data_IF_521688508676
#
_entry.id   IF_521688508676
#
_cell.length_a   1.000
_cell.length_b   1.000
_cell.length_c   1.000
_cell.angle_alpha   90.00
_cell.angle_beta   90.00
_cell.angle_gamma   90.00
#
_symmetry.space_group_name_H-M   'P 1'
#
loop_
_entity.id
_entity.type
_entity.pdbx_description
1 polymer ?
#
# COMPACT_ATOMS: atom_id res chain seq x y z
N UNK A 1 -32.51 -7.90 29.24
CA UNK A 1 -32.09 -9.06 28.38
C UNK A 1 -31.57 -9.22 26.95
N UNK A 2 -30.65 -8.72 26.44
CA UNK A 2 -30.50 -8.76 25.01
C UNK A 2 -29.56 -10.58 25.04
N UNK A 3 -30.73 -11.22 24.43
CA UNK A 3 -30.21 -12.58 23.63
C UNK A 3 -29.16 -12.16 22.35
N UNK A 4 -27.98 -12.08 23.12
CA UNK A 4 -26.97 -12.06 21.42
C UNK A 4 -27.28 -13.70 21.15
N UNK A 5 -27.74 -14.10 19.92
CA UNK A 5 -28.24 -14.96 19.33
C UNK A 5 -27.15 -14.79 17.64
N UNK A 6 -26.06 -15.62 18.54
CA UNK A 6 -25.16 -16.04 17.62
C UNK A 6 -25.74 -16.80 16.37
N UNK A 7 -25.72 -16.27 14.72
CA UNK A 7 -26.56 -17.70 14.42
C UNK A 7 -25.69 -19.26 14.14
N UNK A 8 -25.70 -20.51 14.38
CA UNK A 8 -25.37 -21.55 14.18
C UNK A 8 -25.72 -21.54 12.67
N UNK A 9 -24.88 -22.49 12.00
CA UNK A 9 -24.49 -22.63 10.07
C UNK A 9 -26.22 -22.51 9.73
N UNK A 10 -27.00 -23.53 10.50
CA UNK A 10 -28.43 -23.58 9.81
C UNK A 10 -29.41 -21.93 9.23
N UNK A 11 -28.99 -21.04 9.90
CA UNK A 11 -29.70 -19.74 9.01
C UNK A 11 -28.50 -18.99 8.30
N UNK A 12 -27.68 -19.02 8.17
CA UNK A 12 -26.49 -18.47 7.51
C UNK A 12 -26.49 -18.36 5.96
N UNK A 13 -26.51 -17.50 5.22
CA UNK A 13 -26.98 -17.91 3.46
C UNK A 13 -25.25 -18.49 3.22
N UNK A 14 -25.54 -19.61 1.99
CA UNK A 14 -24.56 -20.18 1.79
C UNK A 14 -23.19 -19.42 0.85
N UNK A 15 -23.86 -18.67 0.28
CA UNK A 15 -22.91 -17.41 -0.67
C UNK A 15 -22.28 -16.84 0.99
N UNK A 16 -22.95 -15.89 1.73
CA UNK A 16 -22.29 -15.99 3.22
C UNK A 16 -21.07 -16.74 3.65
N UNK A 17 -21.55 -17.81 3.81
CA UNK A 17 -20.66 -19.15 4.42
C UNK A 17 -19.33 -19.06 3.47
N UNK A 18 -19.37 -19.14 2.10
CA UNK A 18 -18.54 -19.28 1.16
C UNK A 18 -17.78 -18.07 1.30
N UNK A 19 -18.21 -16.82 1.09
CA UNK A 19 -17.61 -15.99 1.46
C UNK A 19 -16.49 -15.45 2.12
N UNK A 20 -16.70 -16.24 3.52
CA UNK A 20 -16.21 -15.99 5.11
C UNK A 20 -15.40 -17.31 4.76
N UNK A 21 -15.38 -18.60 4.06
CA UNK A 21 -14.31 -19.67 4.61
C UNK A 21 -13.56 -20.00 2.85
N UNK A 22 -14.15 -20.11 2.06
CA UNK A 22 -13.08 -20.06 0.80
C UNK A 22 -11.81 -18.80 0.87
N UNK A 23 -10.62 -19.62 0.05
CA UNK A 23 -9.68 -19.15 0.20
C UNK A 23 -9.64 -18.04 -0.67
N UNK A 24 -9.35 -16.86 -0.17
CA UNK A 24 -9.94 -15.36 -1.38
C UNK A 24 -8.96 -13.99 -0.87
N UNK A 25 -7.99 -13.42 -1.37
CA UNK A 25 -7.49 -12.62 -0.81
C UNK A 25 -8.55 -11.05 -1.95
N UNK A 26 -8.24 -9.94 -1.00
CA UNK A 26 -8.18 -8.64 -1.70
C UNK A 26 -7.36 -7.47 -2.12
N UNK A 27 -7.50 -7.05 -2.87
CA UNK A 27 -6.55 -6.12 -2.86
C UNK A 27 -7.02 -5.03 -3.50
N UNK A 28 -6.67 -3.28 -3.26
CA UNK A 28 -7.57 -2.41 -4.19
C UNK A 28 -6.74 -2.16 -5.54
N UNK A 29 -8.00 -2.17 -6.79
CA UNK A 29 -7.64 -1.60 -7.80
C UNK A 29 -6.83 -0.33 -8.13
N UNK A 30 -5.73 -0.46 -8.65
CA UNK A 30 -4.99 0.52 -9.14
C UNK A 30 -5.73 1.59 -10.29
N UNK A 31 -5.47 2.58 -9.76
CA UNK A 31 -6.15 3.87 -10.41
C UNK A 31 -7.49 4.19 -10.39
N UNK A 32 -8.68 3.41 -9.85
CA UNK A 32 -9.80 3.26 -9.85
C UNK A 32 -10.26 3.51 -8.57
N UNK A 33 -10.77 4.35 -7.84
CA UNK A 33 -11.44 4.98 -6.77
C UNK A 33 -12.28 3.96 -6.86
N UNK A 34 -12.51 3.15 -5.43
CA UNK A 34 -13.69 2.37 -5.13
C UNK A 34 -13.97 1.09 -5.94
N UNK A 35 -12.72 0.53 -6.58
CA UNK A 35 -12.60 -0.82 -7.00
C UNK A 35 -12.01 -1.47 -6.42
N UNK A 36 -12.49 -3.04 -6.21
CA UNK A 36 -11.12 -3.78 -5.16
C UNK A 36 -11.45 -5.01 -6.28
N UNK A 37 -9.98 -5.43 -6.10
CA UNK A 37 -9.65 -7.01 -6.92
C UNK A 37 -10.16 -8.20 -6.09
N UNK A 38 -11.14 -8.85 -6.56
CA UNK A 38 -10.57 -10.03 -5.45
C UNK A 38 -10.07 -11.44 -6.64
N UNK A 39 -9.11 -12.22 -5.49
CA UNK A 39 -8.77 -13.30 -6.03
C UNK A 39 -9.31 -14.58 -5.34
N UNK A 40 -9.65 -15.15 -6.10
CA UNK A 40 -10.22 -16.05 -5.91
C UNK A 40 -9.59 -17.67 -5.85
N UNK A 41 -10.10 -18.36 -4.45
CA UNK A 41 -9.49 -20.09 -4.39
C UNK A 41 -9.28 -21.01 -6.23
N UNK A 42 -10.34 -20.77 -6.82
CA UNK A 42 -9.86 -21.11 -8.49
C UNK A 42 -9.28 -20.20 -9.30
N UNK A 43 -8.39 -19.31 -9.30
CA UNK A 43 -7.25 -18.25 -9.77
C UNK A 43 -7.90 -17.57 -10.61
N UNK A 44 -9.39 -17.15 -10.58
CA UNK A 44 -10.18 -16.54 -11.30
C UNK A 44 -9.61 -14.96 -10.86
N UNK A 45 -9.61 -13.91 -10.96
CA UNK A 45 -9.71 -12.46 -10.53
C UNK A 45 -11.09 -12.05 -11.01
N UNK A 46 -11.87 -11.36 -9.67
CA UNK A 46 -12.70 -10.65 -10.20
C UNK A 46 -13.00 -9.09 -9.78
N UNK A 47 -13.27 -8.03 -10.51
CA UNK A 47 -13.49 -6.56 -9.65
C UNK A 47 -14.76 -6.61 -9.08
N UNK A 48 -14.45 -5.81 -8.29
CA UNK A 48 -15.75 -5.57 -6.97
C UNK A 48 -15.65 -3.66 -7.34
N UNK A 49 -16.99 -3.08 -7.94
CA UNK A 49 -17.47 -1.99 -7.95
C UNK A 49 -18.22 -1.17 -6.89
N UNK A 50 -17.76 -0.99 -5.27
CA UNK A 50 -18.02 -0.62 -4.22
C UNK A 50 -19.24 1.15 -4.16
N UNK A 51 -19.09 1.64 -5.40
CA UNK A 51 -19.97 2.29 -5.69
C UNK A 51 -21.20 2.22 -6.43
N UNK A 52 -20.99 1.27 -7.48
CA UNK A 52 -22.39 0.53 -7.83
C UNK A 52 -22.72 -0.67 -7.55
N UNK A 53 -21.93 -1.60 -6.51
CA UNK A 53 -22.74 -2.55 -5.43
C UNK A 53 -22.27 -3.64 -6.73
N UNK A 54 -21.19 -3.97 -8.06
CA UNK A 54 -21.62 -4.86 -8.56
C UNK A 54 -20.34 -5.54 -8.96
N UNK A 55 -20.09 -6.58 -9.31
CA UNK A 55 -19.18 -7.72 -9.71
C UNK A 55 -19.07 -8.20 -10.67
N UNK A 56 -18.24 -8.46 -11.58
CA UNK A 56 -18.10 -8.87 -12.81
C UNK A 56 -18.27 -10.13 -13.12
N UNK A 57 -18.55 -10.98 -12.10
CA UNK A 57 -18.29 -12.43 -11.87
C UNK A 57 -19.76 -12.68 -12.00
N UNK A 58 -19.85 -14.40 -13.11
CA UNK A 58 -20.99 -14.45 -13.55
C UNK A 58 -22.45 -14.80 -12.38
N UNK A 59 -21.68 -14.93 -10.44
CA UNK A 59 -22.97 -14.96 -9.75
C UNK A 59 -24.10 -13.26 -10.16
N UNK A 60 -23.07 -12.55 -10.29
CA UNK A 60 -23.08 -11.25 -10.28
C UNK A 60 -24.81 -10.88 -11.17
N UNK A 61 -24.63 -11.27 -12.63
CA UNK A 61 -25.38 -11.37 -13.49
C UNK A 61 -26.64 -12.20 -13.64
N UNK A 62 -26.46 -13.41 -13.06
CA UNK A 62 -27.39 -14.48 -12.89
C UNK A 62 -27.98 -14.79 -11.96
N UNK A 63 -27.77 -14.26 -10.75
CA UNK A 63 -28.19 -14.36 -9.48
C UNK A 63 -28.78 -13.44 -9.03
N UNK A 64 -30.24 -13.50 -8.37
CA UNK A 64 -30.29 -11.98 -7.02
C UNK A 64 -29.69 -12.29 -6.00
N UNK A 65 -29.66 -11.00 -5.23
CA UNK A 65 -28.77 -10.29 -4.30
C UNK A 65 -26.72 -10.65 -4.71
N UNK A 66 -26.53 -10.00 -3.53
CA UNK A 66 -24.91 -9.49 -3.40
C UNK A 66 -24.08 -11.44 -3.71
N UNK A 67 -23.07 -11.22 -4.59
CA UNK A 67 -22.39 -12.49 -4.75
C UNK A 67 -21.62 -12.90 -3.53
N UNK A 68 -20.82 -13.76 -3.45
CA UNK A 68 -20.13 -14.18 -2.62
C UNK A 68 -18.53 -13.18 -2.36
N UNK A 69 -18.05 -12.61 -3.74
CA UNK A 69 -16.92 -11.78 -4.11
C UNK A 69 -17.08 -10.19 -2.90
N UNK A 70 -18.60 -9.46 -3.61
CA UNK A 70 -19.13 -8.65 -2.49
C UNK A 70 -19.30 -8.64 -1.11
N UNK A 71 -19.97 -9.72 -0.95
CA UNK A 71 -19.96 -9.74 1.06
C UNK A 71 -18.23 -10.54 1.62
N UNK A 72 -17.33 -10.98 0.82
CA UNK A 72 -16.08 -11.29 0.94
C UNK A 72 -15.40 -9.96 1.05
N UNK A 73 -15.55 -8.57 -0.02
CA UNK A 73 -15.20 -7.52 0.14
C UNK A 73 -15.79 -6.36 1.61
N UNK A 74 -17.25 -6.60 1.55
CA UNK A 74 -17.95 -6.07 2.90
C UNK A 74 -17.78 -6.47 3.96
N UNK A 75 -17.25 -8.06 4.33
CA UNK A 75 -16.71 -8.50 5.28
C UNK A 75 -15.60 -8.10 6.02
N UNK A 76 -14.46 -7.90 4.55
CA UNK A 76 -13.30 -7.39 5.28
C UNK A 76 -12.94 -6.07 5.73
N UNK A 77 -13.91 -4.89 4.98
CA UNK A 77 -14.23 -3.86 5.50
C UNK A 77 -15.04 -3.80 6.51
N UNK A 78 -15.28 -4.49 7.52
CA UNK A 78 -16.27 -4.31 8.65
C UNK A 78 -18.00 -3.80 7.90
N UNK A 79 -18.62 -3.85 6.75
CA UNK A 79 -19.41 -3.47 6.19
C UNK A 79 -20.56 -4.62 6.77
N UNK A 80 -20.03 -5.86 6.59
CA UNK A 80 -21.22 -7.18 6.90
C UNK A 80 -20.38 -8.00 7.82
N UNK A 81 -20.91 -8.11 9.07
CA UNK A 81 -20.85 -9.43 9.51
C UNK A 81 -20.26 -10.44 8.94
N UNK A 82 -18.80 -11.33 9.60
CA UNK A 82 -18.29 -12.60 9.47
C UNK A 82 -18.97 -13.60 10.48
N UNK A 83 -19.46 -14.57 9.73
CA UNK A 83 -20.11 -15.30 10.00
C UNK A 83 -19.31 -16.42 11.39
N UNK A 84 -20.09 -16.44 12.93
CA UNK A 84 -19.44 -17.73 13.98
C UNK A 84 -19.70 -18.57 13.35
N UNK A 85 -18.66 -19.55 12.77
CA UNK A 85 -18.96 -20.16 12.58
C UNK A 85 -17.66 -21.81 13.39
N UNK A 86 -17.93 -22.75 13.59
CA UNK A 86 -17.40 -23.40 14.81
C UNK A 86 -15.52 -23.36 14.32
N UNK A 87 -15.01 -23.05 12.83
CA UNK A 87 -13.48 -23.04 12.66
C UNK A 87 -13.31 -21.68 12.52
N UNK A 88 -11.93 -21.17 12.53
CA UNK A 88 -11.45 -19.74 11.67
C UNK A 88 -11.71 -19.69 10.24
N UNK A 89 -12.07 -18.35 9.96
CA UNK A 89 -12.39 -18.46 8.73
C UNK A 89 -11.54 -17.67 7.95
N UNK A 90 -11.14 -17.90 6.56
CA UNK A 90 -10.10 -17.59 5.77
C UNK A 90 -10.23 -15.71 5.94
N UNK A 91 -11.54 -15.11 5.96
CA UNK A 91 -11.71 -13.95 6.25
C UNK A 91 -11.05 -13.11 7.54
N UNK A 92 -11.28 -14.14 8.83
CA UNK A 92 -10.88 -13.39 9.82
C UNK A 92 -9.59 -13.71 9.98
N UNK A 93 -9.02 -14.85 9.57
CA UNK A 93 -7.42 -14.53 9.28
C UNK A 93 -6.80 -13.53 8.24
N UNK A 94 -7.65 -13.17 7.78
CA UNK A 94 -6.97 -12.29 6.58
C UNK A 94 -7.19 -10.59 7.25
N UNK A 95 -8.15 -10.57 7.95
CA UNK A 95 -8.20 -9.63 9.19
C UNK A 95 -7.30 -9.23 9.50
N UNK A 96 -6.80 -10.01 10.65
CA UNK A 96 -6.37 -10.50 11.74
C UNK A 96 -4.10 -10.37 11.71
N UNK A 97 -4.31 -10.69 10.13
CA UNK A 97 -3.08 -10.43 9.51
C UNK A 97 -2.47 -9.28 9.23
N UNK A 98 -3.80 -8.68 8.44
CA UNK A 98 -3.80 -6.79 8.91
C UNK A 98 -4.00 -6.07 9.54
N UNK A 99 -3.93 -6.68 10.85
CA UNK A 99 -4.04 -5.83 12.08
C UNK A 99 -2.45 -5.96 12.66
N UNK A 100 -1.84 -6.86 12.56
CA UNK A 100 -0.47 -7.38 12.91
C UNK A 100 0.19 -7.02 11.70
N UNK A 101 0.32 -6.42 10.95
CA UNK A 101 0.93 -5.90 10.37
C UNK A 101 0.57 -3.98 10.69
N UNK A 102 -0.14 -3.20 10.77
CA UNK A 102 -0.33 -2.26 10.75
C UNK A 102 0.22 -2.31 12.60
N UNK A 103 0.42 -3.16 13.56
CA UNK A 103 1.24 -2.92 14.89
C UNK A 103 2.65 -3.23 14.60
N UNK A 104 3.11 -3.34 13.40
CA UNK A 104 4.45 -3.25 13.26
C UNK A 104 5.21 -1.90 12.43
N UNK A 105 4.21 -1.03 12.31
CA UNK A 105 4.63 0.41 11.75
C UNK A 105 4.54 1.54 12.35
N UNK A 106 4.46 1.21 13.86
CA UNK A 106 4.88 1.76 15.19
C UNK A 106 6.03 1.96 16.05
N UNK A 107 6.95 1.12 15.42
CA UNK A 107 8.61 1.37 16.36
C UNK A 107 9.74 1.81 15.81
N UNK A 108 9.92 2.68 14.52
CA UNK A 108 10.78 3.72 13.84
C UNK A 108 10.61 4.28 13.11
N UNK A 109 9.08 5.21 13.02
CA UNK A 109 8.89 6.84 12.65
C UNK A 109 8.61 7.18 13.10
N UNK A 110 8.92 8.30 14.11
CA UNK A 110 8.63 9.38 14.71
C UNK A 110 7.93 10.41 13.91
N UNK A 111 6.41 10.38 14.04
CA UNK A 111 5.61 11.42 13.23
C UNK A 111 6.55 12.68 13.55
N UNK A 112 6.94 13.54 13.30
CA UNK A 112 6.80 14.68 13.72
C UNK A 112 5.77 15.51 13.15
N UNK A 113 4.99 16.15 13.71
CA UNK A 113 3.50 16.57 13.26
C UNK A 113 4.59 18.21 12.72
N UNK A 114 3.86 18.18 11.20
CA UNK A 114 4.37 19.31 10.59
C UNK A 114 3.64 20.63 10.57
N UNK A 115 3.49 20.85 12.22
CA UNK A 115 3.28 22.44 12.73
C UNK A 115 4.07 22.68 13.47
N UNK A 116 5.10 22.90 13.29
CA UNK A 116 6.49 24.28 13.81
C UNK A 116 7.32 24.54 13.02
N UNK A 117 7.11 25.04 12.13
CA UNK A 117 8.36 26.09 11.14
C UNK A 117 7.91 27.43 10.95
N UNK A 118 8.57 28.02 12.99
CA UNK A 118 9.06 28.86 12.86
C UNK A 118 10.16 29.50 11.25
N UNK A 119 9.32 30.29 10.47
CA UNK A 119 10.49 30.98 9.34
C UNK A 119 10.97 31.97 9.97
N UNK A 120 12.24 31.79 10.11
CA UNK A 120 13.18 33.28 10.86
C UNK A 120 13.44 33.58 9.29
N UNK A 121 13.11 34.79 9.09
CA UNK A 121 13.81 35.54 7.68
C UNK A 121 14.76 36.41 7.95
N UNK A 122 15.77 35.75 7.64
CA UNK A 122 17.15 36.70 7.90
C UNK A 122 17.44 37.39 6.40
N UNK A 123 17.34 38.85 6.81
CA UNK A 123 17.29 39.76 5.36
C UNK A 123 18.80 40.02 5.52
N UNK A 124 19.63 39.32 4.06
CA UNK A 124 20.74 38.83 3.90
C UNK A 124 20.76 40.29 2.57
N UNK A 125 21.64 41.51 2.79
CA UNK A 125 21.84 42.33 1.72
C UNK A 125 22.68 41.50 0.26
N UNK A 126 22.42 41.92 -0.57
CA UNK A 126 23.94 41.48 -1.68
C UNK A 126 24.98 42.36 -1.62
N UNK A 127 25.84 41.93 -1.65
CA UNK A 127 27.72 42.20 -2.20
C UNK A 127 28.15 41.55 -2.80
N UNK A 128 28.38 41.99 -3.63
CA UNK A 128 29.52 40.96 -4.73
C UNK A 128 30.80 40.49 -4.68
N UNK A 129 31.08 39.56 -5.49
CA UNK A 129 31.68 38.36 -5.56
C UNK A 129 33.19 38.93 -4.93
N UNK A 130 34.17 38.30 -4.67
CA UNK A 130 35.00 37.56 -5.41
C UNK A 130 35.18 36.04 -5.30
N UNK A 131 35.68 35.65 -7.33
CA UNK A 131 35.73 34.38 -7.43
C UNK A 131 36.90 33.67 -5.97
N UNK A 132 36.15 32.59 -5.60
CA UNK A 132 37.64 31.22 -5.04
C UNK A 132 36.66 30.49 -5.51
N UNK A 133 37.46 29.83 -6.09
CA UNK A 133 38.70 28.64 -6.49
C UNK A 133 37.92 27.33 -6.27
N UNK A 134 38.49 26.30 -6.85
CA UNK A 134 37.83 24.93 -7.37
C UNK A 134 38.42 24.50 -5.69
N UNK A 135 37.36 23.49 -5.35
CA UNK A 135 37.51 22.11 -4.82
C UNK A 135 36.52 21.99 -4.20
N UNK A 136 35.67 21.23 -4.93
CA UNK A 136 34.42 20.52 -4.29
C UNK A 136 34.29 18.99 -5.22
N UNK A 137 34.90 18.40 -4.44
CA UNK A 137 34.66 16.92 -4.23
C UNK A 137 33.92 16.69 -2.91
N UNK A 138 32.44 17.17 -2.99
CA UNK A 138 31.55 16.16 -2.15
C UNK A 138 30.52 15.32 -3.19
N UNK A 139 30.27 14.31 -2.37
CA UNK A 139 29.71 13.64 -3.34
C UNK A 139 28.21 14.03 -3.64
N UNK A 140 27.61 14.09 -4.26
CA UNK A 140 27.04 14.68 -5.27
C UNK A 140 25.93 13.99 -5.39
N UNK A 141 25.32 13.25 -5.04
CA UNK A 141 23.70 12.57 -5.43
C UNK A 141 23.08 13.43 -6.00
N UNK A 142 22.44 12.88 -7.39
CA UNK A 142 22.14 13.77 -8.50
C UNK A 142 20.65 12.98 -8.94
N UNK A 143 19.35 13.49 -9.13
CA UNK A 143 18.34 13.55 -9.43
C UNK A 143 17.51 14.25 -8.52
N UNK A 144 15.86 13.80 -8.99
CA UNK A 144 15.14 12.57 -9.72
C UNK A 144 15.66 12.65 -11.47
N UNK A 145 15.99 11.58 -11.60
CA UNK A 145 16.17 11.74 -13.48
C UNK A 145 15.22 10.19 -13.91
N UNK A 146 14.41 11.01 -15.23
CA UNK A 146 13.37 10.03 -15.48
C UNK A 146 14.40 9.16 -16.77
N UNK A 147 13.98 7.56 -16.69
CA UNK A 147 14.66 6.76 -17.27
C UNK A 147 13.50 7.14 -19.10
N UNK A 148 14.26 7.19 -20.29
CA UNK A 148 13.02 7.19 -21.66
C UNK A 148 12.33 6.13 -21.70
N UNK A 149 10.91 6.35 -22.00
CA UNK A 149 10.04 5.94 -22.34
C UNK A 149 10.31 3.93 -22.77
N UNK A 150 11.25 3.91 -23.70
CA UNK A 150 11.56 3.15 -23.75
C UNK A 150 12.13 1.36 -22.92
N UNK A 151 12.64 2.13 -21.96
CA UNK A 151 13.17 1.90 -20.59
C UNK A 151 12.32 1.81 -19.03
N UNK A 152 11.04 2.23 -19.40
CA UNK A 152 9.84 2.06 -18.37
C UNK A 152 9.83 3.30 -17.89
N UNK A 153 10.30 4.24 -18.02
CA UNK A 153 10.28 5.82 -17.55
C UNK A 153 10.10 5.79 -16.38
N UNK A 154 11.04 5.11 -14.95
CA UNK A 154 10.93 5.70 -13.66
C UNK A 154 11.94 6.61 -13.45
N UNK A 155 11.84 6.65 -12.34
CA UNK A 155 12.32 8.39 -11.76
C UNK A 155 13.60 7.31 -10.83
N UNK A 156 14.74 8.01 -11.07
CA UNK A 156 15.90 7.82 -10.07
C UNK A 156 17.09 8.19 -10.08
N UNK A 157 17.84 7.98 -9.03
CA UNK A 157 18.98 8.68 -8.36
C UNK A 157 20.03 8.06 -8.44
N UNK A 158 21.15 8.93 -9.04
CA UNK A 158 22.59 8.60 -9.19
C UNK A 158 23.39 8.86 -8.42
N UNK A 159 24.42 8.52 -8.02
CA UNK A 159 25.58 9.15 -7.13
C UNK A 159 26.71 8.73 -8.03
N UNK A 160 27.26 10.51 -8.02
CA UNK A 160 28.15 10.51 -9.66
C UNK A 160 29.72 10.10 -8.69
N UNK A 161 29.89 9.71 -7.82
CA UNK A 161 31.12 9.26 -7.37
C UNK A 161 31.52 8.35 -7.82
N UNK A 162 30.48 7.10 -7.43
CA UNK A 162 30.21 5.88 -7.24
C UNK A 162 29.68 5.05 -9.16
N UNK A 163 28.80 6.12 -9.24
CA UNK A 163 27.66 5.73 -10.52
C UNK A 163 26.81 4.85 -10.07
N UNK A 164 26.33 4.49 -9.04
CA UNK A 164 25.31 3.58 -8.22
C UNK A 164 24.15 4.31 -8.75
N UNK A 165 23.30 3.46 -8.70
CA UNK A 165 21.63 4.11 -9.34
C UNK A 165 20.41 3.21 -8.45
N UNK A 166 19.65 3.79 -7.59
CA UNK A 166 18.39 3.05 -7.29
C UNK A 166 17.09 4.21 -7.64
N UNK A 167 16.25 3.75 -7.28
CA UNK A 167 14.72 4.45 -7.52
C UNK A 167 14.05 5.11 -6.62
N UNK A 168 15.03 4.83 -5.51
CA UNK A 168 14.67 5.80 -4.29
C UNK A 168 15.79 6.30 -3.72
N UNK A 169 15.60 7.48 -3.46
CA UNK A 169 16.68 8.18 -3.10
C UNK A 169 17.19 7.84 -1.60
N UNK A 170 16.51 7.30 -0.67
CA UNK A 170 16.99 7.20 0.67
C UNK A 170 18.05 5.68 0.60
N UNK A 171 17.98 5.21 -0.91
CA UNK A 171 18.73 3.44 -0.79
C UNK A 171 19.77 4.41 -1.05
N UNK A 172 20.26 5.36 -1.78
CA UNK A 172 21.48 5.97 -2.57
C UNK A 172 22.36 6.95 -0.96
N UNK A 173 21.49 7.03 -0.18
CA UNK A 173 21.89 8.29 1.00
C UNK A 173 22.33 7.23 2.11
N UNK A 174 22.10 5.86 1.82
CA UNK A 174 22.78 4.50 2.38
C UNK A 174 24.34 4.39 2.17
N UNK A 175 25.04 4.16 3.21
CA UNK A 175 26.75 4.38 2.72
C UNK A 175 26.51 2.81 2.48
N UNK A 176 26.56 1.70 2.51
CA UNK A 176 26.45 0.47 2.19
C UNK A 176 25.76 0.13 1.08
N UNK A 177 24.87 1.01 0.72
CA UNK A 177 24.77 1.02 -1.37
C UNK A 177 26.12 1.89 -2.16
N UNK A 178 26.93 1.97 -1.19
CA UNK A 178 28.19 2.55 -2.20
C UNK A 178 29.25 1.70 -2.30
N UNK A 179 30.02 1.69 -3.51
CA UNK A 179 31.52 1.34 -3.90
C UNK A 179 32.13 1.27 -2.52
N UNK A 180 32.78 0.35 -2.12
CA UNK A 180 34.28 0.30 -1.17
C UNK A 180 35.22 1.78 -1.42
N UNK A 181 35.32 2.32 -2.06
CA UNK A 181 36.47 3.43 -2.56
C UNK A 181 35.46 4.60 -3.04
N UNK A 182 34.16 4.68 -2.42
CA UNK A 182 32.79 5.85 -2.59
C UNK A 182 33.48 6.54 -1.34
N UNK A 183 33.02 8.07 -1.26
CA UNK A 183 33.20 8.63 -0.73
C UNK A 183 31.91 8.81 0.20
N UNK A 184 30.69 8.51 0.03
CA UNK A 184 29.34 8.23 0.71
C UNK A 184 29.27 6.85 1.75
N UNK A 185 30.50 6.08 1.59
CA UNK A 185 30.13 4.83 2.00
C UNK A 185 30.98 5.43 3.52
#
# INVERSE_FOLDING_TARGET
MNTNTTPTKEGIDKRTIRAATESMSIDRHAGEAGEVDVYSESGSVYRVCLITETCECPSDTYQDGACKHQRRVEMALGQHDVPNLDEETDVELMIAAREQYRGLGDSTVEHRPADDAVVVTDGGVATESPMQDTDVNEPTITGPWTEPAEQGGAEYWRCEDCGRESLRRGDVERSEFHAEECVLR
#
